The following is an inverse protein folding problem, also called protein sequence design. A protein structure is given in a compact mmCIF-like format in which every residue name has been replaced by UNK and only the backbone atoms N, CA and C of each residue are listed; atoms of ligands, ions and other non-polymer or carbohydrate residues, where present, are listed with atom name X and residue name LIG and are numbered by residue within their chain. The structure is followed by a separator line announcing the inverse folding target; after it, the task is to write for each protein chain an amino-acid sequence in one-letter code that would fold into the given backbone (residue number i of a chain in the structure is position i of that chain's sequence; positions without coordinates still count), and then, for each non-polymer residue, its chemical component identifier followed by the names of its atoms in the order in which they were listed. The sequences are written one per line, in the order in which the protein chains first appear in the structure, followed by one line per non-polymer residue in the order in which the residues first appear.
data_IF_776374935715
#
_entry.id   IF_776374935715
#
_cell.length_a   1.000
_cell.length_b   1.000
_cell.length_c   1.000
_cell.angle_alpha   90.00
_cell.angle_beta   90.00
_cell.angle_gamma   90.00
#
_symmetry.space_group_name_H-M   'P 1'
#
loop_
_entity.id
_entity.type
_entity.pdbx_description
1 polymer ?
#
# COMPACT_ATOMS: atom_id res chain seq x y z
N UNK A 1 -4.17 -18.27 -3.98
CA UNK A 1 -3.52 -16.87 -4.79
C UNK A 1 -2.49 -16.22 -4.69
N UNK A 2 -1.86 -16.12 -6.26
CA UNK A 2 -0.67 -15.91 -5.61
C UNK A 2 -0.55 -14.29 -5.27
N UNK A 3 1.12 -14.27 -4.98
CA UNK A 3 1.07 -12.34 -4.96
C UNK A 3 1.15 -11.41 -5.77
N UNK A 4 1.31 -11.86 -7.31
CA UNK A 4 0.96 -11.73 -8.26
C UNK A 4 -0.49 -11.19 -8.75
N UNK A 5 -1.20 -12.26 -8.60
CA UNK A 5 -2.77 -12.34 -8.61
C UNK A 5 -3.58 -11.18 -7.87
N UNK A 6 -2.67 -11.13 -6.17
CA UNK A 6 -3.55 -10.14 -5.58
C UNK A 6 -3.04 -8.90 -5.69
N UNK A 7 -1.79 -8.99 -6.55
CA UNK A 7 -1.60 -7.27 -7.05
C UNK A 7 -2.37 -6.70 -8.09
N UNK A 8 -2.65 -7.48 -8.90
CA UNK A 8 -3.47 -7.37 -10.33
C UNK A 8 -4.93 -6.48 -9.57
N UNK A 9 -5.55 -7.84 -8.94
CA UNK A 9 -6.88 -7.36 -8.12
C UNK A 9 -7.00 -6.40 -7.06
N UNK A 10 -5.76 -5.27 -6.93
CA UNK A 10 -5.55 -4.43 -6.24
C UNK A 10 -5.72 -5.14 -4.74
N UNK A 11 -5.90 -6.07 -3.90
CA UNK A 11 -5.36 -6.97 -2.75
C UNK A 11 -4.24 -6.83 -2.23
N UNK A 12 -3.03 -6.70 -3.05
CA UNK A 12 -1.76 -6.23 -2.58
C UNK A 12 -1.46 -5.24 -3.18
N UNK A 13 -0.83 -4.02 -2.12
CA UNK A 13 -0.17 -3.12 -2.50
C UNK A 13 1.60 -3.84 -2.02
N UNK A 14 2.38 -3.53 -2.91
CA UNK A 14 4.17 -4.20 -2.60
C UNK A 14 5.04 -3.32 -3.63
N UNK A 15 5.80 -3.07 -3.08
CA UNK A 15 7.33 -2.84 -3.45
C UNK A 15 7.82 -1.48 -2.81
N UNK A 16 8.72 -0.83 -3.90
CA UNK A 16 8.92 0.76 -2.88
C UNK A 16 8.03 1.82 -2.75
N UNK A 17 8.05 2.57 -2.15
CA UNK A 17 6.97 3.55 -1.73
C UNK A 17 6.53 4.36 -2.92
N UNK A 18 7.36 4.81 -4.61
CA UNK A 18 6.80 5.27 -5.72
C UNK A 18 6.08 3.99 -6.08
N UNK A 19 6.42 3.04 -6.15
CA UNK A 19 5.33 2.18 -6.97
C UNK A 19 3.92 1.95 -5.54
N UNK A 20 4.48 1.45 -4.59
CA UNK A 20 2.74 1.59 -3.77
C UNK A 20 2.25 2.83 -3.97
N UNK A 21 2.58 3.81 -3.92
CA UNK A 21 1.55 5.32 -4.15
C UNK A 21 1.01 4.78 -5.24
N UNK A 22 1.58 4.58 -6.57
CA UNK A 22 0.99 4.54 -7.70
C UNK A 22 -0.11 3.56 -7.55
N UNK A 23 -0.46 2.49 -7.33
CA UNK A 23 -1.03 1.39 -7.20
C UNK A 23 -2.32 1.73 -6.27
N UNK A 24 -1.92 2.38 -5.20
CA UNK A 24 -2.94 3.17 -4.27
C UNK A 24 -3.91 4.52 -4.94
N UNK A 25 -3.02 5.18 -5.43
CA UNK A 25 -3.81 6.16 -6.46
C UNK A 25 -4.22 5.67 -7.91
N UNK A 26 -4.01 4.66 -8.76
CA UNK A 26 -4.85 4.18 -9.35
C UNK A 26 -5.93 3.47 -8.82
N UNK A 27 -5.35 2.92 -7.99
CA UNK A 27 -6.69 2.03 -7.52
C UNK A 27 -8.13 3.31 -6.75
N UNK A 28 -7.29 4.09 -6.13
CA UNK A 28 -8.33 5.09 -5.32
C UNK A 28 -9.44 6.00 -6.82
N UNK A 29 -8.49 6.30 -7.54
CA UNK A 29 -9.45 6.52 -9.44
C UNK A 29 -10.14 5.83 -10.11
N UNK A 30 -9.33 4.88 -9.72
CA UNK A 30 -10.77 3.51 -10.79
C UNK A 30 -11.87 3.43 -9.81
N UNK A 31 -12.06 3.42 -8.37
CA UNK A 31 -12.86 3.05 -7.58
C UNK A 31 -14.03 4.37 -7.09
N UNK A 32 -13.27 5.32 -7.63
CA UNK A 32 -14.01 7.12 -7.48
C UNK A 32 -13.82 7.15 -6.46
N UNK A 33 -12.82 7.10 -5.40
CA UNK A 33 -12.31 7.91 -4.32
C UNK A 33 -12.73 6.87 -2.99
N UNK A 34 -11.98 6.82 -1.74
CA UNK A 34 -12.36 6.43 -0.61
C UNK A 34 -11.81 7.01 0.59
N UNK A 35 -12.55 7.48 1.70
CA UNK A 35 -12.10 8.23 2.83
C UNK A 35 -10.87 7.37 3.92
N UNK A 36 -11.32 6.82 3.84
CA UNK A 36 -10.49 5.45 4.80
C UNK A 36 -9.48 4.17 3.77
N UNK A 37 -8.08 4.35 4.30
CA UNK A 37 -7.42 3.40 4.12
C UNK A 37 -6.60 2.35 4.85
N UNK A 38 -7.44 1.42 5.30
CA UNK A 38 -6.75 0.37 6.45
C UNK A 38 -5.96 -0.98 5.76
N UNK A 39 -4.73 -0.48 6.33
CA UNK A 39 -3.56 -1.72 5.68
C UNK A 39 -2.99 -2.72 7.02
N UNK A 40 -2.65 -3.44 6.39
CA UNK A 40 -2.28 -4.36 6.83
C UNK A 40 -0.43 -4.85 6.85
N UNK A 41 0.45 -4.11 7.92
CA UNK A 41 1.19 -4.09 7.51
C UNK A 41 2.21 -5.27 7.81
N UNK A 42 1.69 -6.41 8.37
CA UNK A 42 2.84 -7.72 7.93
C UNK A 42 2.11 -8.89 7.37
N UNK A 43 2.45 -9.30 7.00
CA UNK A 43 2.09 -10.51 6.47
C UNK A 43 2.85 -11.28 5.95
N UNK A 44 2.30 -13.06 6.00
CA UNK A 44 3.10 -14.25 6.14
C UNK A 44 4.29 -14.32 6.99
N UNK A 45 5.35 -14.60 6.32
CA UNK A 45 6.81 -14.74 6.69
C UNK A 45 7.67 -13.84 7.29
N UNK A 46 6.79 -12.47 7.15
CA UNK A 46 7.60 -11.10 7.81
C UNK A 46 8.04 -11.32 9.23
N UNK A 47 9.62 -10.86 8.92
CA UNK A 47 9.91 -10.56 10.27
C UNK A 47 9.34 -9.42 11.02
N UNK A 48 9.21 -9.02 12.05
CA UNK A 48 9.18 -8.07 13.26
C UNK A 48 9.84 -6.76 12.89
N UNK A 49 10.72 -7.25 12.16
CA UNK A 49 11.60 -5.69 11.99
C UNK A 49 11.56 -5.50 10.44
N UNK A 50 11.03 -6.17 9.88
CA UNK A 50 10.74 -5.95 8.08
C UNK A 50 9.32 -5.21 8.12
N UNK A 51 8.95 -6.13 9.01
CA UNK A 51 7.09 -5.22 9.06
C UNK A 51 7.43 -4.10 9.82
N UNK A 52 8.19 -3.48 11.08
CA UNK A 52 8.56 -2.25 11.17
C UNK A 52 8.98 -1.52 10.73
N UNK A 53 9.74 -1.58 9.30
CA UNK A 53 10.86 -0.76 8.33
C UNK A 53 9.69 -0.45 7.36
N UNK A 54 8.59 -1.26 7.12
CA UNK A 54 7.87 -0.94 6.01
C UNK A 54 6.53 -0.03 6.38
N UNK A 55 6.41 -0.57 7.54
CA UNK A 55 5.27 0.34 8.76
C UNK A 55 5.72 1.79 8.26
N UNK A 56 7.04 2.09 8.98
CA UNK A 56 7.97 3.31 9.07
C UNK A 56 8.27 3.75 7.53
N UNK A 57 8.53 3.46 6.61
CA UNK A 57 8.94 3.87 5.25
C UNK A 57 7.49 4.23 4.45
N UNK A 58 6.30 3.54 4.94
CA UNK A 58 4.95 3.98 4.44
C UNK A 58 4.56 5.39 5.01
N UNK A 59 4.75 5.24 6.01
CA UNK A 59 4.40 6.45 6.82
C UNK A 59 5.01 7.84 6.37
N UNK A 60 6.42 7.38 6.37
CA UNK A 60 7.04 8.81 5.78
C UNK A 60 7.27 9.05 4.32
N UNK A 61 6.90 7.92 3.16
CA UNK A 61 7.35 8.50 2.41
C UNK A 61 5.91 8.35 1.32
N UNK A 62 4.92 7.09 1.88
CA UNK A 62 3.57 7.12 0.78
C UNK A 62 2.48 7.98 1.66
N UNK A 63 2.08 7.75 2.62
CA UNK A 63 1.32 8.32 2.99
C UNK A 63 1.05 10.02 3.44
N UNK A 64 2.25 10.93 3.47
CA UNK A 64 1.87 12.47 2.92
C UNK A 64 1.45 12.88 1.64
N UNK A 65 1.86 11.74 0.39
CA UNK A 65 1.55 12.02 -0.84
C UNK A 65 0.07 11.53 -0.88
N UNK A 66 -0.39 10.67 -0.14
CA UNK A 66 -2.22 10.04 -0.56
C UNK A 66 -3.19 11.02 -0.06
N UNK A 67 -2.25 11.74 1.38
CA UNK A 67 -3.27 13.14 1.79
C UNK A 67 -3.62 14.05 1.02
N UNK A 68 -2.81 14.39 -0.07
CA UNK A 68 -2.52 15.13 -1.19
C UNK A 68 -3.99 15.02 -2.08
N UNK A 69 -4.77 13.46 -2.06
CA UNK A 69 -5.93 13.25 -3.23
C UNK A 69 -6.91 13.44 -2.56
N UNK A 70 -7.27 14.15 -1.48
CA UNK A 70 -8.64 14.20 -0.74
C UNK A 70 -9.11 14.15 0.75
#
# INVERSE_FOLDING_TARGET
MTADQARERGILFAGNPDTVYRQIHDFYTEVGGFGHLVMIGRSGFLTHAEAEKGIRLFSAEVMPRLKELG
#
